data_IF_193054273402
#
_entry.id   IF_193054273402
#
_cell.length_a   1.000
_cell.length_b   1.000
_cell.length_c   1.000
_cell.angle_alpha   90.00
_cell.angle_beta   90.00
_cell.angle_gamma   90.00
#
_symmetry.space_group_name_H-M   'P 1'
#
loop_
_entity.id
_entity.type
_entity.pdbx_description
1 polymer ?
#
# COMPACT_ATOMS: atom_id res chain seq x y z
N UNK A 1 4.00 -7.23 45.78
CA UNK A 1 4.05 -5.89 45.48
C UNK A 1 3.63 -5.12 44.80
N UNK A 2 1.96 -4.45 44.07
CA UNK A 2 2.01 -4.07 43.20
C UNK A 2 2.43 -2.84 42.29
N UNK A 3 2.80 -2.90 40.85
CA UNK A 3 3.35 -1.67 40.05
C UNK A 3 2.38 -0.32 40.68
N UNK A 4 3.21 0.86 40.81
CA UNK A 4 2.60 1.92 40.96
C UNK A 4 2.02 2.65 39.76
N UNK A 5 0.55 3.29 39.41
CA UNK A 5 0.34 3.86 38.33
C UNK A 5 1.18 4.65 37.12
N UNK A 6 2.20 5.76 37.99
CA UNK A 6 3.40 6.10 37.26
C UNK A 6 3.98 5.15 36.43
N UNK A 7 4.65 3.64 36.62
CA UNK A 7 5.06 2.50 36.09
C UNK A 7 4.50 2.61 35.25
N UNK A 8 3.03 2.32 34.96
CA UNK A 8 2.36 1.94 33.81
C UNK A 8 1.97 3.13 32.81
N UNK A 9 2.02 4.24 33.26
CA UNK A 9 1.99 5.37 32.19
C UNK A 9 3.50 5.53 31.47
N UNK A 10 4.40 5.84 32.05
CA UNK A 10 5.71 5.49 31.46
C UNK A 10 6.25 4.15 30.82
N UNK A 11 5.44 3.22 31.04
CA UNK A 11 5.64 1.81 30.38
C UNK A 11 4.99 1.80 29.04
N UNK A 12 3.90 2.77 29.09
CA UNK A 12 2.55 3.23 27.60
C UNK A 12 3.46 4.12 26.50
N UNK A 13 3.58 4.99 27.53
CA UNK A 13 5.27 5.88 26.87
C UNK A 13 6.34 4.86 25.55
N UNK A 14 7.06 4.39 26.93
CA UNK A 14 8.06 3.80 26.04
C UNK A 14 7.63 2.31 24.63
N UNK A 15 6.30 2.11 25.33
CA UNK A 15 5.35 1.33 24.11
C UNK A 15 5.40 1.91 22.98
N UNK A 16 4.86 3.45 22.87
CA UNK A 16 4.23 4.00 21.90
C UNK A 16 5.55 4.44 21.05
N UNK A 17 6.71 4.69 21.80
CA UNK A 17 8.33 5.28 20.80
C UNK A 17 8.26 3.71 20.56
N UNK A 18 8.48 2.57 21.02
CA UNK A 18 8.76 1.35 20.44
C UNK A 18 7.83 0.82 19.21
N UNK A 19 6.61 1.59 18.95
CA UNK A 19 5.61 0.73 18.63
C UNK A 19 5.94 1.91 16.73
N UNK A 20 6.75 3.26 17.41
CA UNK A 20 6.84 4.42 16.42
C UNK A 20 7.86 3.89 15.43
N UNK A 21 9.11 3.33 16.18
CA UNK A 21 10.31 2.95 15.51
C UNK A 21 9.75 1.64 14.53
N UNK A 22 9.31 0.53 14.82
CA UNK A 22 8.76 -0.57 13.79
C UNK A 22 7.65 0.13 13.19
N UNK A 23 6.93 1.49 12.78
CA UNK A 23 6.92 1.89 12.06
C UNK A 23 7.42 2.48 10.58
N UNK A 24 8.48 3.17 11.34
CA UNK A 24 9.74 3.85 10.35
C UNK A 24 10.05 2.99 9.72
N UNK A 25 10.27 1.49 10.65
CA UNK A 25 11.02 0.40 9.59
C UNK A 25 10.34 -0.34 9.04
N UNK A 26 8.79 0.05 9.22
CA UNK A 26 8.12 -0.40 8.19
C UNK A 26 7.72 0.19 6.92
N UNK A 27 8.52 1.30 6.67
CA UNK A 27 8.24 2.94 5.74
C UNK A 27 9.69 2.03 5.31
N UNK A 28 10.81 2.17 5.88
CA UNK A 28 11.77 1.37 4.77
C UNK A 28 11.48 0.64 4.27
N UNK A 29 10.63 -0.64 4.66
CA UNK A 29 10.42 -2.10 4.03
C UNK A 29 9.72 -1.68 2.75
N UNK A 30 8.68 -0.23 3.52
CA UNK A 30 7.60 -0.15 1.54
C UNK A 30 8.24 0.42 0.58
N UNK A 31 9.54 1.35 0.97
CA UNK A 31 10.39 2.00 0.22
C UNK A 31 11.19 0.95 -0.85
N UNK A 32 12.08 -0.48 0.03
CA UNK A 32 12.59 -1.09 -0.46
C UNK A 32 11.96 -2.06 -1.68
N UNK A 33 10.97 -2.47 -1.46
CA UNK A 33 9.69 -3.13 -2.03
C UNK A 33 9.35 -2.38 -3.04
N UNK A 34 9.15 -0.93 -2.99
CA UNK A 34 8.90 0.28 -4.33
C UNK A 34 10.29 0.07 -4.84
N UNK A 35 11.20 0.30 -4.73
CA UNK A 35 12.53 0.29 -5.01
C UNK A 35 12.59 -0.81 -6.22
N UNK A 36 12.25 -2.51 -5.57
CA UNK A 36 12.70 -3.55 -5.74
C UNK A 36 11.22 -3.81 -7.12
N UNK A 37 9.89 -3.58 -6.73
CA UNK A 37 8.71 -3.31 -7.91
C UNK A 37 9.33 -2.05 -9.01
N UNK A 38 10.11 -1.11 -8.95
CA UNK A 38 10.15 -0.48 -9.77
C UNK A 38 10.99 -0.91 -10.74
N UNK A 39 12.26 -1.32 -10.55
CA UNK A 39 13.25 -2.24 -11.63
C UNK A 39 12.39 -3.39 -12.15
N UNK A 40 12.05 -4.25 -11.39
CA UNK A 40 10.94 -5.31 -12.00
C UNK A 40 10.14 -4.79 -13.08
N UNK A 41 9.44 -3.63 -13.16
CA UNK A 41 8.45 -3.39 -14.13
C UNK A 41 9.36 -2.31 -15.16
N UNK A 42 10.35 -2.16 -15.01
CA UNK A 42 11.37 -1.69 -15.91
C UNK A 42 11.93 -3.34 -16.53
N UNK A 43 12.57 -4.07 -16.19
CA UNK A 43 12.90 -5.50 -16.42
C UNK A 43 11.43 -5.97 -17.40
N UNK A 44 10.63 -6.09 -16.84
CA UNK A 44 9.17 -6.16 -17.60
C UNK A 44 9.11 -5.64 -18.99
N UNK A 45 8.99 -4.31 -18.97
CA UNK A 45 8.71 -3.34 -20.09
C UNK A 45 9.91 -3.61 -21.15
N UNK A 46 10.98 -3.74 -21.15
CA UNK A 46 12.75 -4.31 -21.64
C UNK A 46 12.37 -5.32 -22.04
N UNK A 47 12.35 -6.92 -21.45
CA UNK A 47 12.03 -7.89 -21.68
C UNK A 47 11.23 -8.21 -22.67
N UNK A 48 9.64 -7.55 -22.83
CA UNK A 48 8.55 -7.34 -24.07
C UNK A 48 9.21 -7.07 -24.88
N UNK A 49 9.76 -5.70 -24.86
CA UNK A 49 10.54 -5.39 -26.65
C UNK A 49 11.51 -6.59 -26.95
N UNK A 50 12.53 -7.28 -25.89
CA UNK A 50 13.73 -7.61 -25.92
C UNK A 50 12.82 -9.16 -27.21
N UNK A 51 11.60 -9.45 -26.43
CA UNK A 51 11.04 -11.05 -26.82
C UNK A 51 10.10 -10.62 -28.19
N UNK A 52 9.81 -9.52 -28.08
CA UNK A 52 8.70 -8.86 -29.63
C UNK A 52 9.91 -8.70 -31.15
N UNK A 53 10.90 -8.17 -30.30
CA UNK A 53 12.27 -8.33 -31.63
C UNK A 53 13.09 -9.34 -31.74
N UNK A 54 12.69 -10.57 -31.23
CA UNK A 54 12.99 -11.92 -31.52
C UNK A 54 14.82 -11.67 -31.07
N UNK A 55 14.76 -10.87 -29.90
CA UNK A 55 16.21 -10.75 -28.78
C UNK A 55 17.04 -9.67 -29.62
N UNK A 56 16.85 -8.63 -30.76
CA UNK A 56 17.56 -7.74 -31.43
C UNK A 56 17.49 -6.48 -30.70
N UNK A 57 16.48 -5.86 -30.05
CA UNK A 57 17.11 -4.48 -29.10
C UNK A 57 17.18 -5.16 -27.92
N UNK A 58 17.34 -4.07 -26.98
CA UNK A 58 17.54 -3.87 -25.30
C UNK A 58 18.13 -5.24 -24.85
N UNK A 59 19.18 -6.00 -25.49
CA UNK A 59 19.62 -6.74 -24.41
C UNK A 59 20.50 -6.52 -23.31
N UNK A 60 21.43 -5.50 -23.75
CA UNK A 60 22.21 -4.79 -22.48
C UNK A 60 21.69 -4.07 -21.74
N UNK A 61 20.33 -3.46 -21.98
CA UNK A 61 19.37 -2.74 -21.11
C UNK A 61 18.81 -3.90 -20.02
N UNK A 62 18.82 -5.14 -20.12
CA UNK A 62 17.94 -5.98 -19.20
C UNK A 62 19.23 -6.70 -18.84
N UNK A 63 20.61 -6.53 -19.18
CA UNK A 63 21.22 -6.85 -17.96
C UNK A 63 21.70 -6.04 -17.21
N UNK A 64 21.92 -4.83 -17.56
CA UNK A 64 21.46 -3.51 -16.69
C UNK A 64 20.95 -3.70 -15.30
N UNK A 65 19.38 -3.51 -16.13
CA UNK A 65 18.05 -3.65 -15.27
C UNK A 65 18.46 -5.21 -13.86
N UNK A 66 18.80 -6.04 -14.47
CA UNK A 66 19.35 -7.31 -13.62
C UNK A 66 20.02 -7.35 -12.78
N UNK A 67 21.46 -6.52 -13.33
CA UNK A 67 22.50 -5.87 -12.39
C UNK A 67 22.16 -4.63 -10.60
N UNK A 68 21.38 -4.12 -11.13
CA UNK A 68 20.39 -3.04 -10.37
C UNK A 68 19.23 -4.02 -9.16
N UNK A 69 18.52 -5.11 -10.18
CA UNK A 69 17.70 -5.68 -9.26
C UNK A 69 18.35 -6.80 -7.71
N UNK A 70 19.99 -7.24 -8.12
CA UNK A 70 20.47 -7.94 -7.26
C UNK A 70 20.97 -7.58 -5.71
N UNK A 71 21.19 -6.06 -5.73
CA UNK A 71 21.45 -5.80 -4.68
C UNK A 71 20.51 -5.26 -3.56
N UNK A 72 19.07 -5.01 -4.31
CA UNK A 72 17.34 -4.51 -4.02
C UNK A 72 17.46 -6.11 -3.12
N UNK A 73 17.31 -6.87 -4.42
CA UNK A 73 16.67 -8.20 -3.30
C UNK A 73 17.76 -8.57 -1.94
N UNK A 74 19.11 -8.43 -2.27
CA UNK A 74 19.71 -8.86 -1.50
C UNK A 74 19.42 -8.09 0.06
N UNK A 75 19.33 -6.66 -0.63
CA UNK A 75 19.06 -5.90 1.12
C UNK A 75 17.36 -6.34 1.31
N UNK A 76 16.14 -6.47 0.63
CA UNK A 76 15.18 -6.96 1.09
C UNK A 76 15.30 -7.76 1.63
N UNK A 77 15.43 -9.24 1.21
CA UNK A 77 16.26 -10.38 2.26
C UNK A 77 16.65 -10.05 3.26
N UNK A 78 17.34 -9.25 3.32
CA UNK A 78 18.05 -8.97 4.93
C UNK A 78 16.78 -8.41 5.55
N UNK A 79 16.32 -7.30 5.72
CA UNK A 79 14.94 -6.99 6.44
C UNK A 79 13.79 -7.78 6.28
N UNK A 80 13.55 -8.53 5.42
CA UNK A 80 12.71 -9.46 5.53
C UNK A 80 12.64 -10.84 6.58
N UNK A 81 14.14 -10.93 6.79
CA UNK A 81 14.64 -12.16 8.36
C UNK A 81 14.50 -11.54 9.34
N UNK A 82 14.77 -10.06 9.55
CA UNK A 82 14.47 -9.08 10.99
C UNK A 82 13.03 -9.50 11.21
N UNK A 83 12.19 -9.99 10.39
CA UNK A 83 10.57 -9.89 10.77
C UNK A 83 10.15 -11.34 11.77
N UNK A 84 11.46 -12.06 10.95
CA UNK A 84 11.12 -13.40 12.47
C UNK A 84 11.23 -13.32 13.55
N UNK A 85 11.80 -12.04 14.15
CA UNK A 85 12.38 -11.45 15.39
C UNK A 85 11.37 -11.23 16.40
N UNK A 86 10.65 -11.61 17.19
CA UNK A 86 9.50 -11.72 18.47
C UNK A 86 9.22 -10.42 18.90
N UNK A 87 10.34 -9.46 18.87
CA UNK A 87 9.78 -7.83 18.75
C UNK A 87 9.17 -7.43 17.73
N UNK A 88 9.38 -7.94 16.81
CA UNK A 88 8.63 -6.98 15.56
C UNK A 88 7.16 -7.35 14.98
N UNK A 89 6.72 -8.42 16.30
CA UNK A 89 5.37 -8.92 16.30
C UNK A 89 4.78 -9.18 14.95
N UNK A 90 5.29 -9.77 13.86
CA UNK A 90 5.32 -9.83 12.27
C UNK A 90 3.48 -10.70 12.66
N UNK A 91 2.52 -10.59 12.06
CA UNK A 91 1.03 -11.46 11.53
C UNK A 91 1.78 -12.87 11.13
N UNK A 92 1.09 -13.76 11.20
CA UNK A 92 0.76 -15.12 10.76
C UNK A 92 0.85 -14.62 9.34
N UNK A 93 -0.24 -13.66 8.74
CA UNK A 93 -0.42 -13.36 7.16
C UNK A 93 0.65 -12.79 6.84
N UNK A 94 1.10 -11.60 7.71
CA UNK A 94 2.53 -11.10 6.93
C UNK A 94 3.85 -12.28 6.59
N UNK A 95 4.06 -13.14 7.57
CA UNK A 95 5.23 -14.11 7.41
C UNK A 95 4.50 -15.07 6.14
N UNK A 96 3.57 -15.51 6.27
CA UNK A 96 2.94 -16.12 4.91
C UNK A 96 3.20 -15.23 3.54
N UNK A 97 2.85 -14.25 3.27
CA UNK A 97 3.30 -13.25 1.97
C UNK A 97 4.51 -12.96 2.20
N UNK A 98 5.68 -12.73 3.03
CA UNK A 98 7.00 -12.91 3.09
C UNK A 98 7.66 -14.08 2.44
N UNK A 99 6.80 -15.15 2.76
CA UNK A 99 7.29 -16.81 2.16
C UNK A 99 7.32 -16.67 1.04
N UNK A 100 5.87 -16.51 0.27
CA UNK A 100 5.20 -16.43 -1.10
C UNK A 100 6.18 -15.67 -1.71
N UNK A 101 6.49 -14.02 -0.93
CA UNK A 101 7.47 -13.35 -2.03
C UNK A 101 8.95 -13.89 -2.42
N UNK A 102 9.90 -14.24 -1.49
CA UNK A 102 10.91 -15.01 -1.52
C UNK A 102 10.99 -15.92 -2.49
N UNK A 103 9.65 -16.84 -2.70
CA UNK A 103 9.57 -17.96 -3.80
C UNK A 103 9.46 -17.66 -4.68
N UNK A 104 8.57 -16.56 -5.20
CA UNK A 104 8.33 -15.41 -6.28
C UNK A 104 10.04 -14.57 -6.33
N UNK A 105 10.49 -14.66 -5.96
CA UNK A 105 11.85 -13.81 -5.97
C UNK A 105 13.01 -14.63 -6.78
N UNK A 106 12.87 -16.23 -5.87
CA UNK A 106 13.75 -16.80 -6.41
C UNK A 106 14.05 -18.08 -8.02
N UNK A 107 12.46 -17.24 -8.13
CA UNK A 107 11.83 -17.81 -9.32
C UNK A 107 12.34 -17.06 -10.43
N UNK A 108 12.80 -15.99 -9.99
CA UNK A 108 13.21 -14.71 -11.37
C UNK A 108 14.47 -15.69 -12.23
N UNK A 109 15.29 -16.04 -12.05
CA UNK A 109 16.44 -16.68 -12.82
C UNK A 109 15.99 -17.79 -13.44
N UNK A 110 15.05 -18.74 -12.68
CA UNK A 110 14.22 -19.34 -13.84
C UNK A 110 13.59 -19.13 -15.19
N UNK A 111 13.00 -18.00 -14.66
CA UNK A 111 12.06 -17.02 -15.76
C UNK A 111 12.83 -16.51 -16.61
N UNK A 112 14.27 -16.01 -16.20
CA UNK A 112 15.48 -15.48 -16.97
C UNK A 112 15.87 -16.26 -17.90
N UNK A 113 16.32 -17.76 -17.74
CA UNK A 113 16.79 -18.48 -18.18
C UNK A 113 15.83 -19.21 -19.27
N UNK A 114 14.62 -18.90 -19.44
CA UNK A 114 13.73 -19.16 -20.25
C UNK A 114 13.20 -18.37 -21.19
N UNK A 115 13.67 -16.82 -20.72
CA UNK A 115 13.54 -15.40 -21.70
C UNK A 115 14.53 -15.65 -22.31
N UNK A 116 16.01 -16.23 -21.77
CA UNK A 116 17.43 -15.58 -22.54
C UNK A 116 16.93 -17.21 -23.73
N UNK A 117 16.71 -17.73 -23.69
CA UNK A 117 16.36 -19.04 -24.62
C UNK A 117 15.26 -18.87 -25.57
N UNK A 118 14.59 -17.19 -25.06
CA UNK A 118 13.39 -17.37 -26.01
C UNK A 118 12.06 -18.06 -25.69
N UNK A 119 12.03 -19.12 -25.32
CA UNK A 119 11.15 -20.03 -25.19
C UNK A 119 9.82 -19.64 -24.20
N UNK A 120 9.88 -18.14 -24.26
CA UNK A 120 8.40 -17.51 -23.89
C UNK A 120 7.80 -16.19 -25.03
N UNK A 121 7.06 -16.15 -24.83
CA UNK A 121 6.01 -15.36 -25.63
C UNK A 121 6.66 -14.01 -24.79
N UNK A 122 6.06 -12.81 -25.91
CA UNK A 122 6.25 -11.52 -24.94
C UNK A 122 5.31 -11.38 -23.95
N UNK A 123 3.88 -11.70 -24.50
CA UNK A 123 2.69 -11.41 -23.33
C UNK A 123 2.78 -12.54 -22.19
N UNK A 124 3.36 -14.03 -22.49
CA UNK A 124 3.46 -14.87 -21.21
C UNK A 124 4.96 -14.16 -20.12
N UNK A 125 5.76 -13.27 -20.77
CA UNK A 125 6.68 -12.97 -19.52
C UNK A 125 6.25 -11.69 -19.10
N UNK A 126 5.49 -10.67 -19.48
CA UNK A 126 4.89 -9.85 -19.57
C UNK A 126 3.81 -10.41 -17.65
N UNK A 127 2.84 -11.10 -17.73
CA UNK A 127 2.35 -12.11 -16.81
C UNK A 127 3.20 -12.40 -16.16
N UNK A 128 4.44 -13.25 -16.14
CA UNK A 128 5.40 -13.53 -15.70
C UNK A 128 5.82 -12.77 -14.39
N UNK A 129 6.12 -11.48 -15.08
CA UNK A 129 6.82 -10.57 -14.06
C UNK A 129 5.54 -9.85 -13.18
N UNK A 130 4.45 -9.55 -13.59
CA UNK A 130 3.51 -8.97 -12.99
C UNK A 130 2.82 -10.18 -11.84
N UNK A 131 3.22 -10.91 -12.21
CA UNK A 131 2.57 -12.07 -10.73
C UNK A 131 3.77 -11.64 -9.95
N UNK A 132 5.03 -11.94 -10.10
CA UNK A 132 6.39 -11.27 -9.02
C UNK A 132 5.96 -10.16 -8.21
N UNK A 133 5.81 -9.36 -9.33
CA UNK A 133 5.27 -7.81 -8.55
C UNK A 133 3.72 -7.68 -7.44
N UNK A 134 2.84 -8.65 -8.35
CA UNK A 134 1.72 -8.57 -7.34
C UNK A 134 1.79 -9.04 -5.88
N UNK A 135 2.91 -10.35 -5.88
CA UNK A 135 2.95 -10.79 -4.25
C UNK A 135 3.79 -9.55 -3.50
N UNK A 136 4.59 -9.06 -4.13
CA UNK A 136 5.51 -7.75 -3.59
C UNK A 136 4.18 -6.71 -3.39
N UNK A 137 3.31 -6.44 -3.87
CA UNK A 137 2.02 -5.43 -3.67
C UNK A 137 1.74 -5.73 -2.51
N UNK A 138 1.09 -6.54 -2.47
CA UNK A 138 0.03 -7.44 -1.45
C UNK A 138 1.18 -7.46 -0.09
N UNK A 139 2.64 -7.66 0.01
CA UNK A 139 3.07 -7.11 1.07
C UNK A 139 3.43 -5.70 1.33
N UNK A 140 3.35 -4.87 0.38
CA UNK A 140 3.12 -3.42 0.70
C UNK A 140 2.00 -3.04 1.54
N UNK A 141 0.98 -3.53 0.57
CA UNK A 141 -0.24 -3.78 1.25
C UNK A 141 -0.35 -4.07 3.07
N UNK A 142 -0.22 -5.11 3.33
CA UNK A 142 0.14 -6.19 4.48
C UNK A 142 0.55 -5.03 5.76
N UNK A 143 1.66 -4.10 5.19
CA UNK A 143 2.75 -3.22 6.02
C UNK A 143 2.22 -2.12 6.01
N UNK A 144 1.86 -1.55 5.48
CA UNK A 144 0.39 -0.30 5.40
C UNK A 144 -0.66 -0.65 6.82
N UNK A 145 -1.18 -1.62 6.68
CA UNK A 145 -2.37 -1.50 7.18
C UNK A 145 -2.48 -1.83 8.65
N UNK A 146 -1.15 -2.12 9.30
CA UNK A 146 -0.57 -1.92 10.62
C UNK A 146 -0.20 -0.73 11.71
N UNK A 147 -0.45 0.59 11.01
CA UNK A 147 -0.17 1.63 11.23
C UNK A 147 -0.62 2.24 12.66
N UNK A 148 -0.05 2.51 13.69
CA UNK A 148 -1.13 3.03 15.00
C UNK A 148 -1.20 4.32 15.07
N UNK A 149 -0.79 5.45 13.99
CA UNK A 149 0.11 6.77 14.14
C UNK A 149 -1.01 7.15 12.84
N UNK A 150 -2.15 8.10 12.98
CA UNK A 150 -3.10 8.40 12.01
C UNK A 150 -2.55 9.12 10.94
N UNK A 151 -1.38 10.24 11.45
CA UNK A 151 -1.10 11.04 10.38
C UNK A 151 -0.24 10.24 9.14
N UNK A 152 0.56 9.46 9.92
CA UNK A 152 1.53 8.39 9.31
C UNK A 152 0.87 7.60 8.67
N UNK A 153 -0.42 6.86 9.15
CA UNK A 153 -1.45 5.99 8.07
C UNK A 153 -1.77 6.28 6.79
N UNK A 154 -2.41 7.91 6.90
CA UNK A 154 -2.73 8.68 6.22
C UNK A 154 -1.64 8.70 4.90
N UNK A 155 -0.41 8.52 5.04
CA UNK A 155 0.68 8.87 4.11
C UNK A 155 1.10 7.90 3.47
N UNK A 156 1.12 6.63 4.30
CA UNK A 156 0.78 4.65 4.41
C UNK A 156 -0.43 4.62 2.72
N UNK A 157 -1.20 5.02 2.90
CA UNK A 157 -2.34 5.25 2.07
C UNK A 157 -2.43 5.15 0.77
N UNK A 158 -1.64 7.18 1.07
CA UNK A 158 -1.38 7.82 -0.16
C UNK A 158 -0.64 7.00 -0.94
N UNK A 159 0.89 6.42 -0.07
CA UNK A 159 1.77 5.85 -0.77
C UNK A 159 1.16 4.71 -1.61
N UNK A 160 0.54 3.96 -0.65
CA UNK A 160 0.34 1.94 -1.31
C UNK A 160 -0.29 2.51 -2.72
N UNK A 161 -1.41 3.59 -3.02
CA UNK A 161 -2.17 3.78 -3.91
C UNK A 161 -1.15 4.05 -5.03
N UNK A 162 -0.26 5.30 -4.76
CA UNK A 162 0.67 5.18 -6.12
C UNK A 162 1.70 4.60 -6.23
N UNK A 163 1.76 3.52 -5.55
CA UNK A 163 2.38 2.00 -6.32
C UNK A 163 1.83 1.40 -6.65
N UNK A 164 0.20 1.11 -6.46
CA UNK A 164 -0.97 0.34 -7.10
C UNK A 164 -0.90 1.49 -8.98
N UNK A 165 -1.38 2.14 -8.47
CA UNK A 165 -1.66 3.13 -9.87
C UNK A 165 -0.26 2.99 -10.63
N UNK A 166 0.96 3.28 -10.22
CA UNK A 166 2.14 2.81 -10.75
C UNK A 166 2.74 1.60 -11.53
N UNK A 167 1.84 0.20 -10.69
CA UNK A 167 1.89 -0.76 -11.32
C UNK A 167 0.92 -1.10 -12.97
N UNK A 168 -0.36 -0.11 -12.40
CA UNK A 168 -1.58 -0.40 -13.47
C UNK A 168 -1.22 0.60 -14.77
N UNK A 169 -0.16 1.61 -14.68
CA UNK A 169 0.32 2.15 -15.73
C UNK A 169 1.83 1.42 -16.35
N UNK A 170 2.02 0.94 -15.51
CA UNK A 170 3.21 -0.41 -15.72
C UNK A 170 2.44 -1.53 -16.90
N UNK A 171 1.48 -1.62 -16.63
CA UNK A 171 0.74 -2.86 -17.11
C UNK A 171 -0.17 -2.32 -18.68
N UNK A 172 -0.37 -1.27 -18.11
CA UNK A 172 -0.93 -0.60 -19.20
C UNK A 172 -0.08 -0.22 -20.42
N UNK A 173 1.62 0.21 -20.24
CA UNK A 173 1.90 0.20 -21.58
C UNK A 173 2.24 -0.93 -22.01
N UNK A 174 2.56 -2.10 -21.16
CA UNK A 174 2.54 -3.63 -21.96
C UNK A 174 1.64 -3.70 -22.86
N UNK A 175 0.21 -3.71 -22.05
CA UNK A 175 -1.16 -3.95 -23.24
C UNK A 175 -0.81 -2.73 -24.77
N UNK A 176 -0.61 -1.86 -24.45
CA UNK A 176 -0.48 -0.99 -24.98
C UNK A 176 0.14 -1.20 -26.34
N UNK A 177 1.54 -0.88 -25.82
CA UNK A 177 2.74 -1.91 -26.50
C UNK A 177 2.86 -2.58 -27.56
N UNK A 178 1.91 -3.35 -26.93
CA UNK A 178 1.26 -5.37 -27.91
C UNK A 178 0.15 -4.34 -29.23
N UNK A 179 -0.32 -3.77 -28.40
CA UNK A 179 -1.73 -3.22 -29.40
C UNK A 179 -1.08 -2.90 -30.54
N UNK A 180 -0.53 -1.58 -30.31
CA UNK A 180 0.20 -0.83 -31.76
C UNK A 180 1.12 -1.73 -32.18
N UNK A 181 2.43 -2.79 -31.91
CA UNK A 181 3.39 -3.41 -32.23
C UNK A 181 2.27 -4.71 -33.07
N UNK A 182 1.35 -4.71 -32.24
CA UNK A 182 0.78 -5.83 -33.56
C UNK A 182 -0.05 -5.69 -34.76
N UNK A 183 -0.45 -4.37 -35.07
CA UNK A 183 -0.97 -3.78 -36.00
C UNK A 183 -2.67 -4.20 -36.03
N UNK A 184 -2.73 -5.16 -34.92
CA UNK A 184 -4.10 -5.50 -35.07
C UNK A 184 -5.07 -5.13 -33.39
N UNK A 185 -6.50 -5.93 -33.78
CA UNK A 185 -7.15 -5.21 -32.76
C UNK A 185 -7.68 -6.47 -32.06
N UNK A 186 -7.53 -6.87 -30.61
CA UNK A 186 -8.14 -8.11 -30.18
C UNK A 186 -9.02 -6.97 -28.97
N UNK A 187 -10.27 -7.18 -29.13
CA UNK A 187 -11.10 -6.68 -28.19
C UNK A 187 -10.71 -6.92 -26.66
N UNK A 188 -10.62 -8.33 -26.32
CA UNK A 188 -10.18 -8.71 -24.86
C UNK A 188 -8.90 -7.46 -24.64
N UNK A 189 -7.82 -7.21 -25.60
CA UNK A 189 -6.66 -6.17 -25.17
C UNK A 189 -7.23 -4.98 -25.14
N UNK A 190 -8.26 -4.32 -25.54
CA UNK A 190 -8.61 -3.07 -25.95
C UNK A 190 -9.43 -3.15 -24.34
N UNK A 191 -10.37 -4.11 -24.11
CA UNK A 191 -11.03 -3.85 -23.02
C UNK A 191 -9.90 -4.16 -21.49
N UNK A 192 -8.79 -4.65 -21.62
CA UNK A 192 -7.87 -4.60 -20.91
C UNK A 192 -7.48 -3.49 -20.52
N UNK A 193 -6.99 -2.57 -21.49
CA UNK A 193 -6.80 -1.70 -21.85
C UNK A 193 -8.18 -0.14 -20.53
N UNK A 194 -8.67 -0.50 -21.24
CA UNK A 194 -9.85 0.20 -20.23
C UNK A 194 -9.74 0.05 -18.62
N UNK A 195 -9.95 -1.14 -18.29
CA UNK A 195 -9.62 -1.70 -17.35
C UNK A 195 -8.55 -1.20 -16.58
N UNK A 196 -7.01 -1.03 -16.81
CA UNK A 196 -6.23 -0.23 -16.05
C UNK A 196 -5.98 0.86 -16.32
N UNK A 197 -6.77 1.81 -17.20
CA UNK A 197 -7.29 3.01 -17.33
C UNK A 197 -7.80 3.52 -15.99
N UNK A 198 -8.62 2.72 -16.15
CA UNK A 198 -9.69 3.23 -14.99
C UNK A 198 -9.31 2.25 -13.78
N UNK A 199 -8.67 1.84 -13.22
CA UNK A 199 -7.91 0.84 -12.29
C UNK A 199 -6.55 2.69 -11.84
N UNK A 200 -5.91 3.10 -12.52
CA UNK A 200 -5.44 4.24 -12.32
C UNK A 200 -6.02 5.38 -11.48
N UNK A 201 -7.31 5.73 -12.70
CA UNK A 201 -7.89 6.69 -12.20
C UNK A 201 -8.43 6.72 -11.20
N UNK A 202 -8.83 5.64 -9.86
CA UNK A 202 -9.40 4.88 -8.79
C UNK A 202 -8.16 5.07 -7.75
N UNK A 203 -6.89 4.82 -8.50
CA UNK A 203 -5.92 4.32 -7.18
C UNK A 203 -5.65 5.90 -7.09
N UNK A 204 -5.65 6.91 -8.16
CA UNK A 204 -5.05 8.48 -7.53
C UNK A 204 -6.22 9.21 -7.35
N UNK A 205 -7.63 8.68 -7.09
CA UNK A 205 -8.42 9.86 -6.60
C UNK A 205 -7.79 9.09 -5.24
N UNK A 206 -7.77 8.32 -4.62
CA UNK A 206 -7.61 7.66 -3.51
C UNK A 206 -6.57 8.06 -2.81
N UNK A 207 -5.21 8.54 -3.70
CA UNK A 207 -4.55 9.41 -3.10
C UNK A 207 -4.49 10.56 -2.90
N UNK A 208 -5.33 11.09 -3.92
CA UNK A 208 -5.66 12.58 -3.74
C UNK A 208 -6.11 13.01 -2.43
N UNK A 209 -7.35 11.95 -2.12
CA UNK A 209 -7.87 12.54 -0.47
C UNK A 209 -7.35 12.11 0.46
N UNK A 210 -5.99 11.46 0.96
CA UNK A 210 -5.11 10.69 1.58
C UNK A 210 -3.69 11.33 1.65
N UNK A 211 -3.14 12.32 0.18
CA UNK A 211 -2.31 12.83 0.17
C UNK A 211 -1.97 14.23 1.07
N UNK A 212 -1.08 14.93 1.27
CA UNK A 212 -1.12 16.13 1.78
C UNK A 212 -0.96 17.55 0.34
N UNK A 213 -1.71 18.66 0.46
CA UNK A 213 -2.17 19.72 -0.47
C UNK A 213 -0.80 19.51 -1.71
N UNK A 214 0.66 19.97 -1.04
CA UNK A 214 1.52 20.08 -2.04
C UNK A 214 1.76 18.86 -2.75
N UNK A 215 1.37 17.63 -2.92
CA UNK A 215 1.87 16.58 -3.14
C UNK A 215 0.77 16.39 -4.55
N UNK A 216 -0.69 16.80 -3.66
CA UNK A 216 -1.89 16.89 -4.90
C UNK A 216 -1.67 17.62 -6.12
N UNK A 217 -1.34 19.19 -5.29
CA UNK A 217 -1.24 20.16 -6.42
C UNK A 217 0.00 19.95 -7.55
N UNK A 218 1.02 19.23 -7.27
CA UNK A 218 2.43 18.73 -7.62
C UNK A 218 2.08 17.53 -8.83
N UNK A 219 1.02 16.88 -8.51
CA UNK A 219 0.12 15.95 -8.87
C UNK A 219 -0.77 16.40 -10.30
N UNK A 220 -1.55 17.47 -9.75
CA UNK A 220 -2.61 17.99 -10.45
C UNK A 220 -1.87 18.75 -11.84
N UNK A 221 -0.44 19.23 -11.32
CA UNK A 221 0.10 20.41 -12.17
C UNK A 221 0.65 19.28 -13.60
N UNK A 222 1.16 18.11 -13.12
CA UNK A 222 1.34 16.90 -14.13
C UNK A 222 0.57 16.45 -15.47
N UNK A 223 -1.17 16.75 -15.46
CA UNK A 223 -1.68 17.16 -16.16
C UNK A 223 -1.45 18.06 -17.33
N UNK A 224 -0.44 19.01 -17.14
CA UNK A 224 -0.63 20.15 -18.32
C UNK A 224 0.83 19.59 -18.69
N UNK A 225 1.18 18.68 -18.35
CA UNK A 225 2.51 17.79 -19.20
C UNK A 225 2.43 17.57 -20.66
N UNK A 226 3.79 18.01 -21.66
CA UNK A 226 3.22 17.13 -22.69
C UNK A 226 2.97 15.89 -22.67
N UNK A 227 3.64 15.10 -22.49
CA UNK A 227 3.66 13.62 -22.68
C UNK A 227 2.20 13.11 -21.66
N UNK A 228 1.69 14.07 -20.20
CA UNK A 228 0.61 13.68 -20.09
C UNK A 228 -0.41 13.88 -21.80
N UNK A 229 -0.58 14.90 -22.15
CA UNK A 229 -1.21 15.29 -23.71
C UNK A 229 -1.25 14.06 -24.44
N UNK A 230 0.30 13.54 -24.63
CA UNK A 230 0.35 12.65 -25.58
C UNK A 230 -0.11 11.30 -25.55
N UNK A 231 -0.08 10.75 -23.96
CA UNK A 231 -0.56 9.53 -23.62
C UNK A 231 -2.05 9.26 -24.02
N UNK A 232 -2.89 10.61 -23.08
CA UNK A 232 -4.04 11.10 -23.64
C UNK A 232 -4.40 10.45 -25.26
N UNK A 233 -3.99 11.31 -25.78
CA UNK A 233 -4.53 11.32 -27.67
C UNK A 233 -4.04 9.22 -27.87
N UNK A 234 -3.08 9.15 -27.52
CA UNK A 234 -2.59 7.92 -27.61
C UNK A 234 -3.72 6.74 -27.11
N UNK A 235 -4.48 7.04 -25.46
CA UNK A 235 -5.21 6.39 -24.87
C UNK A 235 -6.91 5.92 -26.24
N UNK A 236 -7.01 7.60 -26.45
CA UNK A 236 -7.93 7.71 -27.51
C UNK A 236 -7.94 7.21 -28.57
N UNK A 237 -6.73 6.80 -29.02
CA UNK A 237 -6.49 5.99 -30.34
C UNK A 237 -6.93 4.73 -30.31
N UNK A 238 -6.47 4.33 -29.02
CA UNK A 238 -6.62 2.64 -28.17
C UNK A 238 -7.76 2.15 -28.22
N UNK A 239 -8.50 3.23 -27.23
CA UNK A 239 -10.25 2.98 -26.18
C UNK A 239 -10.98 3.18 -27.78
N UNK A 240 -11.10 4.42 -29.48
CA UNK A 240 -11.60 4.23 -29.84
C UNK A 240 -11.84 3.20 -31.14
N UNK A 241 -10.32 2.39 -31.43
CA UNK A 241 -10.53 1.84 -32.59
C UNK A 241 -11.48 0.59 -32.52
N UNK A 242 -11.97 0.10 -33.85
CA UNK A 242 -12.76 -1.26 -33.88
C UNK A 242 -12.53 -2.01 -34.96
N UNK A 243 -13.58 -2.67 -34.62
CA UNK A 243 -12.92 -4.73 -35.41
C UNK A 243 -12.58 -4.20 -36.99
N UNK A 244 -11.16 -4.34 -37.32
CA UNK A 244 -10.87 -4.36 -38.65
C UNK A 244 -10.10 -3.46 -38.87
N UNK A 245 -9.80 -2.23 -38.20
CA UNK A 245 -9.02 -1.31 -38.59
C UNK A 245 -7.32 -1.85 -37.95
N UNK A 246 -6.67 -1.31 -38.81
CA UNK A 246 -5.16 -1.21 -38.60
C UNK A 246 -4.81 -0.33 -37.60
N UNK A 247 -3.90 -0.40 -36.65
CA UNK A 247 -3.48 0.72 -36.06
C UNK A 247 -2.14 0.63 -36.16
N UNK A 248 -1.19 2.06 -36.24
CA UNK A 248 0.00 2.16 -36.62
C UNK A 248 1.09 1.68 -35.64
N UNK A 249 1.91 0.87 -35.90
CA UNK A 249 2.48 0.57 -35.15
C UNK A 249 3.83 1.31 -35.12
N UNK A 250 4.02 2.24 -36.15
CA UNK A 250 5.04 3.62 -35.93
C UNK A 250 4.61 4.00 -34.17
N UNK A 251 3.31 4.10 -33.86
CA UNK A 251 2.98 4.53 -32.36
C UNK A 251 3.97 4.02 -31.08
N UNK A 252 4.11 2.53 -31.67
CA UNK A 252 4.49 2.00 -30.50
C UNK A 252 5.67 2.53 -29.66
N UNK A 253 6.16 2.97 -30.32
CA UNK A 253 7.87 3.93 -29.49
C UNK A 253 6.90 4.87 -28.97
N UNK A 254 6.51 5.81 -29.37
CA UNK A 254 5.51 6.81 -28.61
C UNK A 254 4.69 6.94 -27.73
N UNK A 255 4.23 5.61 -27.57
CA UNK A 255 3.51 4.72 -26.21
C UNK A 255 4.55 5.04 -25.54
N UNK A 256 5.35 3.81 -25.75
CA UNK A 256 6.11 3.73 -24.61
C UNK A 256 6.90 4.67 -24.13
N UNK A 257 7.09 6.12 -24.52
CA UNK A 257 7.72 6.95 -24.28
C UNK A 257 6.69 7.80 -23.49
N UNK A 258 5.56 8.49 -23.42
CA UNK A 258 4.29 8.54 -23.03
C UNK A 258 3.95 8.02 -21.75
N UNK A 259 3.85 6.90 -22.06
CA UNK A 259 3.45 5.73 -20.80
C UNK A 259 4.94 5.72 -19.78
N UNK A 260 5.67 5.26 -20.19
CA UNK A 260 7.33 5.58 -19.03
C UNK A 260 7.52 6.57 -18.56
N UNK A 261 6.99 7.91 -19.23
CA UNK A 261 7.21 9.02 -18.46
C UNK A 261 6.01 9.40 -17.57
N UNK A 262 4.89 8.87 -17.33
CA UNK A 262 3.59 8.66 -16.40
C UNK A 262 4.59 7.98 -15.34
N UNK A 263 4.63 6.55 -15.61
CA UNK A 263 5.48 5.78 -14.67
C UNK A 263 6.35 6.34 -13.62
N UNK A 264 7.66 7.51 -14.52
CA UNK A 264 8.49 8.49 -14.03
C UNK A 264 7.78 9.47 -12.59
N UNK A 265 6.50 9.95 -13.35
CA UNK A 265 5.98 10.94 -12.40
C UNK A 265 5.59 9.96 -11.14
N UNK A 266 5.01 9.07 -11.46
CA UNK A 266 4.33 8.34 -10.03
C UNK A 266 5.41 7.63 -9.21
N UNK A 267 6.43 7.10 -10.04
CA UNK A 267 8.07 7.01 -9.34
C UNK A 267 8.16 8.02 -8.33
N UNK A 268 8.45 9.44 -8.72
CA UNK A 268 8.89 11.15 -8.28
C UNK A 268 7.80 11.06 -7.09
N UNK A 269 6.45 10.99 -7.08
CA UNK A 269 5.22 10.63 -5.77
C UNK A 269 5.72 9.83 -4.47
N UNK A 270 6.00 8.16 -5.23
CA UNK A 270 6.08 7.57 -4.54
C UNK A 270 7.38 7.77 -3.49
N UNK A 271 8.58 8.45 -4.27
CA UNK A 271 9.49 9.32 -3.83
C UNK A 271 9.31 9.70 -2.46
N UNK A 272 8.89 10.95 -2.82
CA UNK A 272 8.29 11.99 -2.31
C UNK A 272 7.69 11.82 -0.69
N UNK A 273 6.37 10.66 -1.03
CA UNK A 273 5.58 10.50 -0.24
C UNK A 273 6.46 9.50 0.79
N UNK A 274 7.72 8.61 0.41
CA UNK A 274 8.37 7.64 1.32
C UNK A 274 9.38 8.72 2.64
N UNK A 275 9.44 9.60 1.54
CA UNK A 275 10.53 10.67 2.22
C UNK A 275 10.00 11.30 3.70
N UNK A 276 8.41 11.73 3.28
CA UNK A 276 7.73 12.34 3.67
C UNK A 276 7.49 11.36 5.20
N UNK A 277 6.70 10.32 4.96
CA UNK A 277 5.95 8.95 5.42
C UNK A 277 7.63 8.92 6.86
N UNK A 278 8.98 9.02 6.15
CA UNK A 278 9.83 8.79 7.22
C UNK A 278 10.53 10.16 7.97
N UNK A 279 10.28 11.50 7.36
CA UNK A 279 10.33 12.16 8.24
C UNK A 279 9.01 12.63 9.17
N UNK A 280 8.09 12.00 8.92
CA UNK A 280 6.90 12.29 9.86
C UNK A 280 7.53 11.34 11.28
N UNK A 281 7.63 9.96 10.74
CA UNK A 281 8.23 8.91 12.03
C UNK A 281 9.10 9.52 12.96
N UNK A 282 9.99 10.66 12.65
CA UNK A 282 11.33 10.82 13.27
C UNK A 282 10.82 11.83 14.09
N UNK A 283 9.74 12.77 13.47
CA UNK A 283 9.48 13.84 13.68
C UNK A 283 8.62 13.46 15.44
N UNK A 284 7.67 12.38 14.82
CA UNK A 284 6.86 12.04 16.47
C UNK A 284 7.59 11.16 17.11
N UNK A 285 8.65 10.43 16.62
CA UNK A 285 9.23 9.49 17.30
C UNK A 285 9.62 10.68 19.05
N UNK A 286 10.35 11.77 17.88
CA UNK A 286 11.67 13.11 18.93
C UNK A 286 10.28 13.63 19.55
N UNK A 287 9.09 13.70 19.37
CA UNK A 287 8.33 14.26 19.92
C UNK A 287 7.62 13.45 21.28
N UNK A 288 7.62 12.16 20.94
CA UNK A 288 7.40 11.19 21.86
C UNK A 288 8.50 11.03 22.76
N UNK A 289 9.96 10.97 22.60
CA UNK A 289 10.54 10.68 23.24
C UNK A 289 10.77 12.06 24.53
N UNK A 290 10.74 13.10 23.80
CA UNK A 290 10.84 14.23 24.74
C UNK A 290 9.79 14.63 25.97
N UNK A 291 8.12 14.17 25.20
CA UNK A 291 7.24 13.96 26.20
C UNK A 291 7.66 12.68 27.23
N UNK A 292 8.51 11.81 27.34
CA UNK A 292 8.76 10.90 27.85
C UNK A 292 9.72 11.31 28.95
N UNK A 293 10.74 12.24 28.57
CA UNK A 293 11.84 12.92 29.21
C UNK A 293 11.14 13.76 30.43
N UNK A 294 10.15 14.46 30.10
CA UNK A 294 10.10 15.52 30.69
C UNK A 294 8.77 14.44 31.96
N UNK A 295 8.21 13.96 31.75
CA UNK A 295 7.28 12.62 32.36
C UNK A 295 8.22 12.15 33.16
N UNK A 296 9.52 11.45 33.32
CA UNK A 296 10.46 11.05 34.03
C UNK A 296 10.59 12.06 35.25
N UNK A 297 11.04 13.61 34.17
CA UNK A 297 11.56 14.03 35.33
C UNK A 297 10.37 14.99 36.26
N UNK A 298 9.38 14.92 35.71
CA UNK A 298 8.21 15.60 36.97
C UNK A 298 8.28 14.24 38.05
N UNK A 299 7.93 12.80 37.46
CA UNK A 299 7.85 12.16 38.89
C UNK A 299 9.32 11.72 39.52
N UNK A 300 10.36 12.62 39.17
CA UNK A 300 11.66 12.18 39.89
C UNK A 300 11.80 13.75 40.80
N UNK A 301 10.86 15.01 40.33
CA UNK A 301 10.31 16.13 40.95
C UNK A 301 10.09 15.83 42.09
N UNK A 302 8.70 14.87 41.91
CA UNK A 302 7.64 14.23 43.27
C UNK A 302 8.26 13.25 43.93
N UNK A 303 9.27 12.80 43.79
CA UNK A 303 10.11 11.90 44.64
C UNK A 303 10.81 12.61 45.54
N UNK A 304 11.85 13.51 44.79
CA UNK A 304 12.63 14.52 45.42
C UNK A 304 12.24 15.14 46.65
N UNK A 305 10.93 15.95 46.45
CA UNK A 305 9.81 16.41 47.02
C UNK A 305 8.65 16.25 47.26
N UNK A 306 8.71 15.20 48.26
CA UNK A 306 7.40 13.89 48.04
C UNK A 306 6.53 15.33 49.37
N UNK A 307 5.22 15.14 48.61
CA UNK A 307 4.11 15.73 49.47
C UNK A 307 3.93 15.79 50.61
N UNK A 308 3.56 16.20 51.24
CA UNK A 308 3.80 16.00 53.11
C UNK A 308 2.82 14.87 53.36
N UNK A 309 1.63 14.26 52.68
CA UNK A 309 1.45 12.89 52.81
C UNK A 309 1.98 11.83 51.63
N UNK A 310 2.97 12.15 51.30
CA UNK A 310 3.06 10.74 50.29
C UNK A 310 2.53 9.37 50.92
N UNK A 311 2.82 9.33 52.26
CA UNK A 311 2.78 8.24 53.14
C UNK A 311 1.14 8.06 53.64
N UNK A 312 0.03 8.39 53.11
CA UNK A 312 -1.55 8.35 52.91
C UNK A 312 -1.48 8.27 51.30
N UNK A 313 -1.40 8.29 50.26
CA UNK A 313 -1.66 7.64 49.03
C UNK A 313 -0.90 6.13 48.86
N UNK A 314 -0.05 5.65 50.25
CA UNK A 314 0.47 4.09 49.93
C UNK A 314 -0.64 3.64 50.91
N UNK A 315 -1.04 4.11 51.98
CA UNK A 315 -2.35 3.45 52.69
C UNK A 315 -3.71 2.88 51.62
N UNK A 316 -3.47 4.14 51.05
CA UNK A 316 -4.94 4.04 49.97
C UNK A 316 -4.93 3.04 48.64
N UNK A 317 -3.31 2.49 48.02
CA UNK A 317 -3.20 1.43 47.58
C UNK A 317 -2.66 -0.22 48.20
N UNK A 318 -2.16 0.16 49.39
CA UNK A 318 -2.62 -0.85 50.35
C UNK A 318 -3.70 -1.80 50.83
N UNK A 319 -4.83 -1.54 50.10
CA UNK A 319 -6.08 -2.19 50.97
C UNK A 319 -6.52 -2.11 51.95
N UNK A 320 -6.35 -1.29 53.11
CA UNK A 320 -6.96 -1.19 54.26
C UNK A 320 -8.40 -0.10 54.16
N UNK A 321 -9.08 -0.91 54.29
CA UNK A 321 -10.53 -0.10 53.97
C UNK A 321 -10.86 0.93 54.67
N UNK A 322 -10.90 2.12 53.94
CA UNK A 322 -11.27 3.17 54.87
C UNK A 322 -11.56 4.16 53.58
N UNK A 323 -12.79 4.64 52.84
CA UNK A 323 -12.91 5.76 52.30
C UNK A 323 -12.40 7.22 52.48
N UNK A 324 -11.12 7.55 52.30
CA UNK A 324 -10.72 9.22 52.29
C UNK A 324 -11.69 9.84 51.81
N UNK A 325 -12.79 10.41 52.35
CA UNK A 325 -13.20 11.31 51.20
C UNK A 325 -12.36 13.27 51.06
N UNK A 326 -12.78 13.30 49.74
CA UNK A 326 -11.81 14.19 49.17
C UNK A 326 -11.49 15.49 50.17
N UNK A 327 -11.92 15.70 50.79
CA UNK A 327 -11.86 16.94 52.17
C UNK A 327 -10.54 16.60 53.28
N UNK A 328 -9.94 15.77 52.94
CA UNK A 328 -8.75 15.48 53.48
C UNK A 328 -7.43 15.70 52.80
N UNK A 329 -7.39 16.21 51.78
CA UNK A 329 -6.19 16.04 51.05
C UNK A 329 -6.31 18.21 50.63
N UNK A 330 -4.09 18.41 50.82
CA UNK A 330 -3.94 19.61 51.03
C UNK A 330 -4.07 20.19 49.27
N UNK A 331 -3.99 21.56 49.57
CA UNK A 331 -3.72 21.88 48.10
C UNK A 331 -2.30 21.65 47.24
N UNK A 332 -1.26 21.16 47.80
CA UNK A 332 -0.04 20.90 46.90
C UNK A 332 -1.01 19.09 46.49
N UNK A 333 -0.97 18.37 47.70
CA UNK A 333 -1.55 16.84 46.88
C UNK A 333 -2.96 16.98 46.24
N UNK A 334 -3.84 17.66 46.19
CA UNK A 334 -4.80 18.25 45.09
C UNK A 334 -4.30 18.51 43.78
N UNK A 335 -3.03 19.33 43.57
CA UNK A 335 -2.65 19.51 42.29
C UNK A 335 -2.04 18.71 41.77
N UNK A 336 -0.86 17.85 42.47
CA UNK A 336 -0.44 16.85 41.87
C UNK A 336 -0.95 15.65 41.72
N UNK A 337 -2.29 14.83 42.42
CA UNK A 337 -2.93 14.23 41.96
C UNK A 337 -4.08 14.56 40.61
N UNK A 338 -4.30 15.84 40.66
CA UNK A 338 -4.96 17.27 39.73
C UNK A 338 -4.07 16.63 38.32
N UNK A 339 -2.73 16.85 38.62
CA UNK A 339 -1.74 16.50 37.36
C UNK A 339 -1.57 15.87 36.61
N UNK A 340 -1.26 14.24 37.67
CA UNK A 340 -1.46 13.08 37.16
C UNK A 340 -2.69 12.46 37.05
N UNK A 341 -3.80 13.02 36.87
CA UNK A 341 -5.33 13.17 36.36
C UNK A 341 -5.31 13.51 34.98
N UNK A 342 -5.08 14.99 34.74
CA UNK A 342 -4.65 15.51 33.66
C UNK A 342 -3.99 14.74 32.91
N UNK A 343 -2.93 14.15 33.04
CA UNK A 343 -2.08 13.63 32.17
C UNK A 343 -2.91 12.16 31.52
N UNK A 344 -3.57 11.53 32.85
CA UNK A 344 -4.35 10.56 32.26
C UNK A 344 -5.03 10.84 30.83
N UNK A 345 -6.22 11.76 31.76
CA UNK A 345 -7.04 12.43 30.81
C UNK A 345 -6.99 12.43 29.42
N UNK A 346 -5.59 13.41 29.41
CA UNK A 346 -4.95 14.21 27.71
C UNK A 346 -4.38 13.15 27.13
N UNK A 347 -4.52 12.41 27.73
CA UNK A 347 -3.71 10.72 27.11
C UNK A 347 -4.99 9.62 26.55
N UNK A 348 -6.01 9.51 27.57
CA UNK A 348 -7.01 9.21 26.99
C UNK A 348 -8.08 9.78 25.95
N UNK A 349 -8.10 10.90 25.91
CA UNK A 349 -8.59 11.98 24.90
C UNK A 349 -7.89 12.38 23.89
N UNK A 350 -6.67 11.89 23.62
CA UNK A 350 -5.66 11.54 22.38
C UNK A 350 -5.62 10.50 22.40
N UNK A 351 -5.72 9.24 22.78
CA UNK A 351 -6.10 8.02 22.11
C UNK A 351 -7.60 7.84 21.46
N UNK A 352 -8.41 8.38 22.00
CA UNK A 352 -9.78 8.46 21.34
C UNK A 352 -9.59 9.20 19.85
N UNK A 353 -8.93 10.13 19.88
CA UNK A 353 -9.26 10.94 18.64
C UNK A 353 -8.74 10.18 17.43
N UNK A 354 -7.29 9.52 18.17
CA UNK A 354 -6.49 8.40 17.08
C UNK A 354 -7.48 7.62 16.27
N UNK A 355 -8.09 6.92 17.77
CA UNK A 355 -9.11 5.82 16.95
C UNK A 355 -10.01 6.33 16.08
N UNK A 356 -10.55 7.00 15.86
CA UNK A 356 -11.10 8.09 14.94
C UNK A 356 -10.53 8.41 13.95
N UNK A 357 -9.25 8.88 13.47
CA UNK A 357 -8.84 9.37 12.54
C UNK A 357 -8.02 8.29 11.74
N UNK A 358 -7.57 6.75 12.83
CA UNK A 358 -6.96 5.52 11.79
C UNK A 358 -8.56 4.83 11.31
N UNK A 359 -9.72 5.03 11.40
CA UNK A 359 -10.43 4.36 10.89
C UNK A 359 -11.16 4.74 9.45
N UNK A 360 -10.94 5.75 8.83
CA UNK A 360 -11.09 6.48 7.50
C UNK A 360 -9.48 5.45 7.02
N UNK A 361 -8.37 5.97 7.46
CA UNK A 361 -7.23 5.06 6.60
C UNK A 361 -7.64 3.58 6.51
N UNK A 362 -7.84 3.19 7.62
CA UNK A 362 -7.88 1.54 7.94
C UNK A 362 -9.28 1.06 6.98
N UNK A 363 -10.63 1.63 6.72
CA UNK A 363 -11.24 1.67 5.98
C UNK A 363 -10.95 1.65 4.22
N UNK A 364 -10.04 2.50 3.98
CA UNK A 364 -9.69 2.27 2.48
C UNK A 364 -8.55 1.39 2.02
N UNK A 365 -7.95 1.04 3.20
CA UNK A 365 -6.66 -0.22 2.48
C UNK A 365 -7.74 -1.49 2.84
N UNK A 366 -9.10 -1.45 3.93
CA UNK A 366 -10.30 -3.09 4.16
C UNK A 366 -10.62 -2.96 2.65
N UNK A 367 -11.38 -1.63 2.08
CA UNK A 367 -11.83 -1.78 1.02
C UNK A 367 -11.46 -2.33 -0.33
N UNK A 368 -10.07 -1.99 -0.67
CA UNK A 368 -9.27 -2.65 -1.50
C UNK A 368 -9.27 -4.24 -1.15
N UNK A 369 -8.92 -4.52 0.01
CA UNK A 369 -8.50 -6.22 0.72
C UNK A 369 -9.83 -6.56 -0.42
N UNK A 370 -10.97 -6.21 0.49
CA UNK A 370 -12.51 -7.13 -0.12
C UNK A 370 -12.71 -7.10 -1.21
N UNK A 371 -12.40 -6.33 -2.28
CA UNK A 371 -12.09 -6.34 -3.76
C UNK A 371 -11.63 -7.79 -4.40
N UNK A 372 -10.09 -7.56 -3.35
CA UNK A 372 -9.44 -8.20 -4.29
C UNK A 372 -9.76 -10.02 -3.77
N UNK A 373 -10.28 -9.64 -2.34
CA UNK A 373 -10.89 -11.31 -2.39
C UNK A 373 -11.53 -11.89 -2.66
N UNK A 374 -12.89 -10.77 -3.21
CA UNK A 374 -13.96 -11.24 -3.74
C UNK A 374 -13.51 -11.48 -5.65
N UNK A 375 -12.63 -10.74 -5.95
CA UNK A 375 -12.17 -10.91 -7.18
C UNK A 375 -11.47 -12.74 -7.27
N UNK A 376 -10.32 -12.87 -6.55
CA UNK A 376 -9.80 -13.91 -6.07
C UNK A 376 -10.92 -15.52 -5.71
N UNK A 377 -11.79 -14.97 -5.07
CA UNK A 377 -12.66 -16.13 -4.96
C UNK A 377 -13.78 -16.61 -6.55
N UNK A 378 -13.56 -15.78 -6.80
CA UNK A 378 -14.43 -15.20 -7.93
C UNK A 378 -13.44 -16.44 -9.07
N UNK A 379 -12.00 -16.04 -9.38
CA UNK A 379 -11.48 -16.41 -10.13
C UNK A 379 -11.17 -18.06 -9.66
N UNK A 380 -11.23 -18.21 -8.48
CA UNK A 380 -10.87 -19.81 -8.20
C UNK A 380 -12.62 -20.43 -8.41
N UNK A 381 -13.59 -19.75 -8.06
CA UNK A 381 -14.65 -20.21 -8.36
C UNK A 381 -15.36 -20.96 -9.70
N UNK A 382 -15.18 -19.82 -10.60
CA UNK A 382 -15.30 -19.65 -12.10
C UNK A 382 -14.78 -19.86 -12.56
N UNK A 383 -13.04 -20.02 -12.31
CA UNK A 383 -11.85 -20.13 -13.73
C UNK A 383 -12.24 -19.21 -14.85
N UNK A 384 -12.37 -17.96 -13.57
CA UNK A 384 -12.38 -16.81 -14.55
C UNK A 384 -10.78 -16.06 -14.39
N UNK A 385 -9.86 -15.15 -15.38
CA UNK A 385 -9.24 -14.67 -15.29
C UNK A 385 -9.93 -13.49 -14.24
N UNK A 386 -8.53 -12.75 -13.91
CA UNK A 386 -8.25 -11.92 -12.65
C UNK A 386 -9.00 -10.45 -13.24
N UNK A 387 -9.10 -10.35 -15.00
CA UNK A 387 -9.95 -8.91 -15.70
C UNK A 387 -11.29 -9.66 -15.75
N UNK A 388 -11.46 -10.54 -15.89
CA UNK A 388 -12.81 -11.04 -15.74
C UNK A 388 -13.95 -11.14 -14.54
N UNK A 389 -12.92 -11.51 -13.84
CA UNK A 389 -13.29 -11.81 -12.14
C UNK A 389 -13.95 -10.38 -12.17
N UNK A 390 -13.04 -8.74 -11.94
CA UNK A 390 -13.21 -7.56 -11.45
C UNK A 390 -14.31 -7.23 -12.68
N UNK A 391 -14.48 -7.53 -13.63
CA UNK A 391 -15.74 -7.19 -14.61
C UNK A 391 -16.88 -7.88 -13.96
N UNK A 392 -16.97 -8.38 -13.65
CA UNK A 392 -18.10 -9.41 -13.21
C UNK A 392 -18.91 -9.02 -12.10
N UNK A 393 -17.83 -8.76 -10.77
CA UNK A 393 -17.89 -7.60 -9.88
C UNK A 393 -18.85 -5.96 -10.60
N UNK A 394 -17.81 -6.02 -11.03
CA UNK A 394 -18.25 -4.40 -11.22
C UNK A 394 -19.54 -4.09 -12.16
N UNK A 395 -19.78 -4.78 -13.26
CA UNK A 395 -21.09 -5.04 -13.70
C UNK A 395 -21.83 -4.98 -12.93
N UNK A 396 -22.17 -6.38 -12.03
CA UNK A 396 -23.01 -6.69 -11.09
C UNK A 396 -23.15 -5.53 -9.78
N UNK A 397 -22.27 -4.70 -9.73
CA UNK A 397 -22.33 -3.18 -8.70
C UNK A 397 -22.97 -2.46 -9.23
N UNK A 398 -22.98 -2.56 -10.70
CA UNK A 398 -23.64 -1.61 -11.45
C UNK A 398 -25.19 -1.42 -11.37
N UNK A 399 -25.23 -2.82 -12.13
CA UNK A 399 -26.86 -3.03 -12.13
C UNK A 399 -27.58 -3.39 -10.80
N UNK A 400 -26.98 -3.71 -9.83
CA UNK A 400 -27.20 -3.57 -8.43
C UNK A 400 -27.76 -2.23 -8.23
N UNK A 401 -26.57 -1.26 -8.40
CA UNK A 401 -26.71 0.22 -8.24
C UNK A 401 -26.20 0.27 -6.68
N UNK A 402 -25.01 -0.69 -6.08
CA UNK A 402 -24.06 -0.92 -5.06
C UNK A 402 -22.97 0.06 -4.91
N UNK A 403 -22.55 0.12 -4.07
CA UNK A 403 -20.87 0.03 -3.87
C UNK A 403 -20.51 -1.27 -4.53
N UNK A 404 -18.51 -0.98 -4.84
CA UNK A 404 -18.25 -2.33 -5.39
C UNK A 404 -17.58 -3.14 -3.91
N UNK A 405 -17.34 -2.32 -3.45
CA UNK A 405 -17.08 -3.05 -1.77
C UNK A 405 -18.23 -3.81 -0.96
N UNK A 406 -19.45 -2.97 -1.17
CA UNK A 406 -20.32 -3.74 -0.64
C UNK A 406 -20.95 -5.24 -1.45
N UNK A 407 -20.58 -5.12 -2.71
CA UNK A 407 -21.09 -6.53 -3.21
C UNK A 407 -20.05 -7.43 -2.98
N UNK A 408 -18.48 -6.91 -3.01
CA UNK A 408 -16.92 -7.84 -2.28
C UNK A 408 -17.81 -8.67 -1.15
N UNK A 409 -18.75 -7.98 -0.48
CA UNK A 409 -18.50 -8.47 1.29
C UNK A 409 -19.81 -9.03 0.92
N UNK A 410 -20.44 -8.86 0.40
CA UNK A 410 -21.95 -9.73 0.45
C UNK A 410 -21.53 -11.13 -0.34
N UNK A 411 -20.72 -10.90 -1.21
CA UNK A 411 -20.09 -11.68 -1.87
C UNK A 411 -19.36 -13.17 -1.19
N UNK A 412 -18.65 -12.62 -0.34
CA UNK A 412 -17.56 -13.02 0.75
C UNK A 412 -18.22 -13.71 1.54
N UNK A 413 -19.30 -13.11 2.13
CA UNK A 413 -20.06 -13.99 3.33
C UNK A 413 -21.04 -14.77 2.88
N UNK A 414 -22.17 -14.35 1.66
CA UNK A 414 -23.19 -15.57 1.15
C UNK A 414 -22.91 -15.75 -0.43
N UNK A 415 -21.83 -16.40 -0.55
CA UNK A 415 -21.93 -16.76 -2.05
C UNK A 415 -22.56 -17.02 -2.94
N UNK A 416 -24.06 -17.70 -2.45
CA UNK A 416 -24.74 -18.10 -3.42
C UNK A 416 -26.20 -17.13 -3.18
N UNK A 417 -26.40 -16.27 -2.10
CA UNK A 417 -27.03 -15.21 -2.51
C UNK A 417 -26.79 -13.88 -3.96
N UNK A 418 -25.50 -14.07 -3.86
CA UNK A 418 -24.86 -12.86 -5.05
C UNK A 418 -24.83 -14.01 -6.56
N UNK A 419 -26.24 -13.95 -7.57
CA UNK A 419 -25.67 -14.76 -8.26
C UNK A 419 -25.03 -13.94 -9.51
N UNK A 420 -23.91 -14.36 -9.64
CA UNK A 420 -23.08 -13.82 -10.76
C UNK A 420 -23.42 -14.65 -12.43
N UNK A 421 -24.24 -14.77 -13.53
CA UNK A 421 -24.23 -15.25 -14.15
C UNK A 421 -23.52 -15.17 -15.42
N UNK A 422 -22.54 -16.07 -15.46
CA UNK A 422 -21.66 -16.29 -16.81
C UNK A 422 -22.31 -15.96 -17.95
N UNK A 423 -23.58 -16.10 -18.39
CA UNK A 423 -23.64 -15.07 -19.54
C UNK A 423 -22.85 -13.70 -20.05
N UNK A 424 -23.12 -13.02 -18.85
CA UNK A 424 -22.63 -11.19 -18.73
C UNK A 424 -21.19 -11.23 -18.80
N UNK A 425 -19.98 -12.14 -18.80
CA UNK A 425 -18.71 -12.71 -18.86
C UNK A 425 -18.35 -12.53 -20.57
N UNK A 426 -19.55 -13.07 -21.28
CA UNK A 426 -19.56 -12.85 -22.52
C UNK A 426 -19.54 -11.41 -23.43
N UNK A 427 -18.30 -10.85 -24.51
CA UNK A 427 -18.96 -9.42 -24.98
C UNK A 427 -20.37 -9.30 -25.72
N UNK A 428 -20.98 -8.24 -25.45
CA UNK A 428 -21.93 -8.20 -26.03
C UNK A 428 -22.30 -8.51 -27.75
N UNK A 429 -22.60 -9.94 -27.92
CA UNK A 429 -22.79 -9.78 -29.75
C UNK A 429 -23.88 -9.10 -29.63
N UNK A 430 -24.04 -7.83 -30.07
CA UNK A 430 -25.12 -6.66 -30.76
C UNK A 430 -24.84 -7.20 -31.72
N UNK A 431 -25.14 -8.26 -33.00
CA UNK A 431 -25.64 -8.43 -33.81
C UNK A 431 -26.40 -6.94 -34.43
N UNK A 432 -26.05 -6.42 -35.37
CA UNK A 432 -26.83 -5.96 -36.52
C UNK A 432 -26.31 -4.77 -37.56
#
# INVERSE_FOLDING_TARGET
>A
MFAPASQFALRAKQREIAALQLLADRIELVDLIGRTIHVLQRERGITSIFLASSGKRFSEERMTARGELGPLIAQLQTHLELQLAPERAASSRMLALIAWVLLDLDSLDALRGRIDRRSLSAPSSVLAFSKVIGGLMELVFQLADGAPEPAISRLLVALVHVVQGKEEAGQERAVGAHMFASGGFPADQQQRLLHLIHAQDRSLEVFENFAAAAQADWWTSRALTPHAGALMRLRRILCGAQAGETLDASLTESWFDASSARITDLWHLQLALTALGRAACDASIALAQQALRDSEALLQALRDTPPTHAQALDHFFAGDGAPVSSDTLTGADRATVSSLKSVLEAQSARLARMEVELDEARRALHERKLVQRAKHALMVRHGLSEDVAFRLLQKTSMDRNRSLVELAEEFLIAPETVSFSPRHARPDKRSS
#
